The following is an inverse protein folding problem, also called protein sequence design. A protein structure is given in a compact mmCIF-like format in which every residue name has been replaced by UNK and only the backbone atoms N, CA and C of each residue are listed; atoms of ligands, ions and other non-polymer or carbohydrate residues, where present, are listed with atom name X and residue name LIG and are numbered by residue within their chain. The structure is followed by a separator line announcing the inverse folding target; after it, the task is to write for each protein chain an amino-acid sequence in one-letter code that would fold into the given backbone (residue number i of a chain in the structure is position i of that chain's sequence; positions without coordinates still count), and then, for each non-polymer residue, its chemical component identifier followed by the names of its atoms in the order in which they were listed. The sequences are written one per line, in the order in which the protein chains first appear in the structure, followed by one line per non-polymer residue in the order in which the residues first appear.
data_IF_177011049128
#
_entry.id   IF_177011049128
#
_cell.length_a   1.000
_cell.length_b   1.000
_cell.length_c   1.000
_cell.angle_alpha   90.00
_cell.angle_beta   90.00
_cell.angle_gamma   90.00
#
_symmetry.space_group_name_H-M   'P 1'
#
loop_
_entity.id
_entity.type
_entity.pdbx_description
1 polymer ?
#
# COMPACT_ATOMS: atom_id res chain seq x y z
N UNK A 1 -62.44 -19.75 -11.72
CA UNK A 1 -62.79 -20.46 -10.00
C UNK A 1 -61.58 -20.91 -9.41
N UNK A 2 -61.54 -20.88 -8.37
CA UNK A 2 -60.46 -20.53 -7.23
C UNK A 2 -58.60 -20.29 -7.80
N UNK A 3 -58.12 -19.75 -6.81
CA UNK A 3 -57.93 -18.87 -5.56
C UNK A 3 -56.87 -18.49 -5.71
N UNK A 4 -56.13 -18.37 -4.39
CA UNK A 4 -55.64 -16.70 -3.80
C UNK A 4 -54.55 -16.31 -3.95
N UNK A 5 -54.30 -14.93 -3.73
CA UNK A 5 -52.73 -14.73 -3.25
C UNK A 5 -52.42 -13.25 -3.37
N UNK A 6 -53.27 -12.14 -2.94
CA UNK A 6 -52.62 -10.86 -3.10
C UNK A 6 -51.52 -10.62 -2.94
N UNK A 7 -50.85 -10.35 -4.24
CA UNK A 7 -49.68 -9.37 -3.68
C UNK A 7 -49.54 -7.76 -4.27
N UNK A 8 -49.19 -6.82 -3.21
CA UNK A 8 -49.15 -5.41 -3.62
C UNK A 8 -47.53 -5.13 -3.67
N UNK A 9 -47.52 -4.81 -5.10
CA UNK A 9 -46.83 -4.04 -6.25
C UNK A 9 -46.83 -2.28 -5.73
N UNK A 10 -45.54 -1.84 -5.43
CA UNK A 10 -46.37 -0.14 -5.01
C UNK A 10 -45.28 0.25 -6.41
N UNK A 11 -45.96 0.69 -7.49
CA UNK A 11 -45.70 1.66 -8.09
C UNK A 11 -44.86 2.77 -8.59
N UNK A 12 -43.65 2.75 -8.77
CA UNK A 12 -42.98 4.04 -7.77
C UNK A 12 -42.88 4.35 -10.01
N UNK A 13 -43.29 6.07 -10.07
CA UNK A 13 -42.93 6.57 -11.32
C UNK A 13 -41.79 7.23 -11.12
N UNK A 14 -41.43 7.32 -12.29
CA UNK A 14 -40.25 8.04 -13.35
C UNK A 14 -40.03 9.39 -12.65
N UNK A 15 -38.47 9.16 -12.53
CA UNK A 15 -37.30 10.44 -12.23
C UNK A 15 -36.62 10.41 -13.60
N UNK A 16 -36.23 11.66 -14.38
CA UNK A 16 -35.78 12.15 -14.97
C UNK A 16 -34.26 11.34 -15.85
N UNK A 17 -34.38 11.07 -16.79
CA UNK A 17 -33.04 10.96 -18.02
C UNK A 17 -32.83 12.52 -17.49
N UNK A 18 -31.27 11.93 -16.75
CA UNK A 18 -29.92 13.15 -17.05
C UNK A 18 -29.18 12.30 -18.01
N UNK A 19 -29.17 12.01 -19.21
CA UNK A 19 -28.23 12.12 -20.15
C UNK A 19 -27.13 13.27 -20.29
N UNK A 20 -25.44 13.11 -19.55
CA UNK A 20 -24.86 14.22 -20.21
C UNK A 20 -24.16 13.42 -20.70
N UNK A 21 -23.97 13.44 -22.42
CA UNK A 21 -23.52 12.76 -23.06
C UNK A 21 -21.87 13.81 -23.31
N UNK A 22 -20.91 12.60 -22.70
CA UNK A 22 -19.34 12.83 -22.97
C UNK A 22 -19.12 12.99 -24.67
N UNK A 23 -18.92 14.11 -25.21
CA UNK A 23 -18.72 14.44 -26.66
C UNK A 23 -17.09 13.92 -26.81
N UNK A 24 -16.18 12.78 -27.06
CA UNK A 24 -15.24 12.69 -27.69
C UNK A 24 -14.50 13.39 -28.91
N UNK A 25 -13.80 14.90 -28.61
CA UNK A 25 -13.56 15.58 -29.53
C UNK A 25 -12.22 15.06 -30.06
N UNK A 26 -12.02 14.18 -31.54
CA UNK A 26 -10.81 13.82 -31.59
C UNK A 26 -10.62 15.36 -32.96
N UNK A 27 -9.17 15.86 -33.12
CA UNK A 27 -8.97 16.18 -34.54
C UNK A 27 -8.09 15.20 -35.45
N UNK A 28 -8.55 14.88 -36.16
CA UNK A 28 -7.56 14.27 -36.99
C UNK A 28 -6.87 15.03 -38.56
N UNK A 29 -5.70 14.44 -38.63
CA UNK A 29 -5.23 14.70 -39.73
C UNK A 29 -5.01 16.42 -40.84
N UNK A 30 -3.50 17.02 -40.79
CA UNK A 30 -3.26 16.73 -42.53
C UNK A 30 -1.92 16.95 -42.21
N UNK A 31 -0.43 15.80 -42.64
CA UNK A 31 -0.64 15.63 -43.90
C UNK A 31 0.58 16.90 -44.72
N UNK A 32 1.55 17.13 -44.78
CA UNK A 32 2.39 17.21 -45.81
C UNK A 32 4.40 16.76 -45.92
N UNK A 33 4.41 15.63 -46.63
CA UNK A 33 6.00 15.80 -47.81
C UNK A 33 7.34 15.85 -47.26
N UNK A 34 8.10 15.17 -46.92
CA UNK A 34 8.55 14.38 -48.54
C UNK A 34 10.09 15.20 -49.10
N UNK A 35 10.92 14.93 -48.66
CA UNK A 35 12.46 15.05 -49.50
C UNK A 35 13.54 14.10 -49.35
N UNK A 36 13.60 12.94 -50.27
CA UNK A 36 14.59 12.36 -50.76
C UNK A 36 16.52 12.44 -50.02
N UNK A 37 17.14 11.38 -50.29
CA UNK A 37 18.37 10.46 -50.04
C UNK A 37 19.42 11.46 -51.02
N UNK A 38 20.54 11.44 -50.64
CA UNK A 38 21.19 9.96 -50.71
C UNK A 38 22.56 9.49 -50.16
N UNK A 39 23.21 8.55 -49.48
CA UNK A 39 24.41 7.55 -50.00
C UNK A 39 25.40 7.45 -51.09
N UNK A 40 26.05 6.95 -51.42
CA UNK A 40 26.68 5.90 -51.22
C UNK A 40 28.80 5.58 -50.86
N UNK A 41 28.54 4.40 -50.40
CA UNK A 41 29.81 4.24 -50.51
C UNK A 41 31.40 4.33 -49.25
N UNK A 42 31.83 3.31 -48.92
CA UNK A 42 32.61 2.12 -49.55
C UNK A 42 34.01 1.88 -48.34
N UNK A 43 34.01 0.42 -48.23
CA UNK A 43 35.06 -0.39 -48.01
C UNK A 43 36.60 -0.46 -47.40
N UNK A 44 36.46 -0.96 -46.69
CA UNK A 44 37.47 -1.85 -46.81
C UNK A 44 39.40 -2.28 -45.57
N UNK A 45 39.50 -3.04 -44.96
CA UNK A 45 40.60 -3.62 -44.89
C UNK A 45 41.64 -3.66 -44.17
N UNK A 46 41.72 -4.61 -43.00
CA UNK A 46 42.88 -5.03 -42.39
C UNK A 46 44.05 -5.06 -42.41
N UNK A 47 45.10 -5.13 -41.71
CA UNK A 47 46.32 -5.87 -41.65
C UNK A 47 46.96 -6.15 -40.20
N UNK A 48 47.02 -6.98 -39.38
CA UNK A 48 47.59 -7.55 -38.54
C UNK A 48 49.72 -6.94 -38.86
N UNK A 49 50.13 -6.97 -37.69
CA UNK A 49 51.22 -7.14 -36.79
C UNK A 49 51.62 -6.90 -35.32
N UNK A 50 51.80 -7.94 -34.54
CA UNK A 50 51.90 -8.11 -33.22
C UNK A 50 53.99 -8.04 -33.28
N UNK A 51 54.66 -8.16 -31.93
CA UNK A 51 54.09 -7.26 -31.49
C UNK A 51 55.75 -6.46 -30.54
N UNK A 52 55.27 -5.70 -30.14
CA UNK A 52 57.14 -5.08 -28.98
C UNK A 52 56.72 -4.84 -27.62
N UNK A 53 57.63 -5.70 -27.25
CA UNK A 53 57.73 -6.06 -25.75
C UNK A 53 58.43 -4.39 -24.81
N UNK A 54 57.35 -3.92 -24.49
CA UNK A 54 57.67 -2.89 -23.35
C UNK A 54 57.74 -2.69 -22.15
N UNK A 55 58.26 -2.90 -21.30
CA UNK A 55 58.75 -3.23 -19.63
C UNK A 55 58.17 -2.13 -19.17
N UNK A 56 56.62 -1.85 -18.49
CA UNK A 56 56.37 -1.05 -17.59
C UNK A 56 55.95 -1.99 -16.66
N UNK A 57 56.37 -1.68 -15.22
CA UNK A 57 56.20 -2.25 -13.90
C UNK A 57 54.59 -1.89 -13.39
N UNK A 58 54.21 -2.58 -12.85
CA UNK A 58 52.58 -2.31 -12.55
C UNK A 58 52.48 -1.51 -11.56
N UNK A 59 52.02 -0.26 -11.65
CA UNK A 59 51.95 0.95 -10.88
C UNK A 59 51.21 0.31 -10.06
N UNK A 60 51.54 0.30 -8.44
CA UNK A 60 50.87 0.09 -7.49
C UNK A 60 49.71 1.16 -7.42
N UNK A 61 48.12 -0.06 -7.56
CA UNK A 61 47.33 1.46 -7.44
C UNK A 61 47.09 1.13 -5.47
N UNK A 62 47.33 2.28 -5.33
CA UNK A 62 47.06 2.72 -4.07
C UNK A 62 45.83 2.43 -3.73
N UNK A 63 45.74 2.52 -1.99
CA UNK A 63 44.54 2.35 -1.69
C UNK A 63 43.32 3.43 -2.10
N UNK A 64 44.08 4.54 -2.26
CA UNK A 64 43.16 5.11 -2.52
C UNK A 64 42.76 5.11 -4.20
N UNK A 65 42.92 4.68 -5.29
CA UNK A 65 42.82 4.33 -6.00
C UNK A 65 41.52 3.04 -6.51
N UNK A 66 41.78 2.26 -5.01
CA UNK A 66 40.69 1.24 -5.41
C UNK A 66 39.47 1.73 -4.39
N UNK A 67 39.56 2.40 -3.27
CA UNK A 67 38.45 3.41 -2.56
C UNK A 67 37.69 4.21 -3.80
N UNK A 68 38.63 5.16 -4.21
CA UNK A 68 37.59 5.54 -6.00
C UNK A 68 36.68 4.99 -6.75
N UNK A 69 37.39 3.56 -7.37
CA UNK A 69 36.80 2.75 -8.40
C UNK A 69 35.71 1.85 -7.53
N UNK A 70 35.73 1.55 -6.39
CA UNK A 70 34.73 1.40 -5.35
C UNK A 70 33.42 2.27 -4.53
N UNK A 71 33.88 3.50 -4.33
CA UNK A 71 33.27 4.21 -4.34
C UNK A 71 32.11 5.01 -5.90
N UNK A 72 32.79 4.70 -7.00
CA UNK A 72 32.18 4.96 -8.48
C UNK A 72 31.14 3.60 -8.62
N UNK A 73 31.91 2.36 -8.44
CA UNK A 73 31.22 1.29 -8.20
C UNK A 73 29.41 0.86 -7.39
N UNK A 74 29.93 2.06 -6.02
CA UNK A 74 28.76 1.52 -5.12
C UNK A 74 27.77 2.89 -5.70
N UNK A 75 28.18 4.20 -6.03
CA UNK A 75 27.61 5.02 -6.45
C UNK A 75 26.88 4.31 -7.93
N UNK A 76 27.12 4.13 -8.41
CA UNK A 76 26.75 3.24 -9.98
C UNK A 76 25.83 1.80 -9.93
N UNK A 77 25.82 1.30 -8.66
CA UNK A 77 25.05 0.66 -7.96
C UNK A 77 23.83 0.90 -7.10
N UNK A 78 23.83 2.11 -6.72
CA UNK A 78 23.23 2.94 -6.15
C UNK A 78 22.45 3.79 -6.60
N UNK A 79 22.50 4.07 -7.78
CA UNK A 79 21.38 5.00 -8.44
C UNK A 79 19.86 4.03 -8.27
N UNK A 80 19.40 4.29 -7.52
CA UNK A 80 17.94 4.34 -7.52
C UNK A 80 17.16 4.41 -8.55
N UNK A 81 16.18 4.07 -9.49
CA UNK A 81 15.68 4.63 -10.41
C UNK A 81 14.76 5.31 -10.06
N UNK A 82 14.54 6.60 -10.85
CA UNK A 82 13.77 7.45 -9.94
C UNK A 82 12.42 7.08 -10.94
N UNK A 83 11.39 6.20 -10.33
CA UNK A 83 10.28 6.09 -11.29
C UNK A 83 9.20 7.38 -10.81
N UNK A 84 8.42 7.84 -12.12
CA UNK A 84 7.54 8.57 -11.69
C UNK A 84 6.38 7.90 -12.46
N UNK A 85 5.01 7.78 -11.67
CA UNK A 85 3.69 7.71 -12.49
C UNK A 85 3.30 8.18 -13.13
N UNK A 86 3.33 9.44 -13.42
CA UNK A 86 3.06 10.39 -14.40
C UNK A 86 3.91 9.89 -16.17
N UNK A 87 4.82 9.35 -15.74
CA UNK A 87 5.40 8.70 -16.46
C UNK A 87 4.39 7.41 -17.75
N UNK A 88 4.35 8.41 -19.32
CA UNK A 88 3.53 7.55 -19.94
C UNK A 88 4.13 5.68 -20.70
N UNK A 89 5.60 6.21 -20.43
CA UNK A 89 6.85 5.58 -20.66
C UNK A 89 6.54 3.73 -19.83
N UNK A 90 5.57 3.95 -18.91
CA UNK A 90 5.46 2.65 -18.30
C UNK A 90 4.51 2.41 -18.07
N UNK A 91 4.55 1.40 -18.10
CA UNK A 91 3.25 0.26 -17.67
C UNK A 91 2.74 0.19 -16.34
N UNK A 92 1.37 -0.50 -16.30
CA UNK A 92 1.24 -0.10 -14.84
C UNK A 92 1.32 -1.58 -14.19
N UNK A 93 1.29 -1.76 -13.07
CA UNK A 93 2.19 -3.03 -12.42
C UNK A 93 0.30 -4.03 -11.76
N UNK A 94 1.07 -5.61 -11.63
CA UNK A 94 -0.36 -6.02 -11.80
C UNK A 94 -1.45 -5.78 -10.37
N UNK A 95 -0.73 -5.47 -9.49
CA UNK A 95 -1.37 -4.94 -8.38
C UNK A 95 -2.35 -4.00 -7.68
N UNK A 96 -3.35 -3.90 -7.54
CA UNK A 96 -4.29 -2.62 -7.10
C UNK A 96 -4.27 -2.91 -4.96
N UNK A 97 -3.59 -1.96 -4.61
CA UNK A 97 -3.88 -1.77 -3.54
C UNK A 97 -5.22 -1.20 -3.08
N UNK A 98 -5.92 -1.77 -2.06
CA UNK A 98 -7.36 -0.71 -1.70
C UNK A 98 -7.23 -0.96 0.15
N UNK A 99 -8.00 0.12 0.42
CA UNK A 99 -7.57 0.32 1.91
C UNK A 99 -8.96 0.73 2.21
N UNK A 100 -9.55 0.83 3.47
CA UNK A 100 -10.39 1.27 4.41
C UNK A 100 -9.32 3.06 4.65
N UNK A 101 -9.95 3.46 5.54
CA UNK A 101 -9.11 4.77 6.38
C UNK A 101 -9.39 4.68 7.76
N UNK A 102 -10.63 4.82 8.36
CA UNK A 102 -10.58 4.98 9.66
C UNK A 102 -10.72 3.13 10.49
N UNK A 103 -9.98 3.54 11.65
CA UNK A 103 -9.15 2.44 11.90
C UNK A 103 -8.53 1.41 10.77
N UNK A 104 -7.95 1.72 9.83
CA UNK A 104 -6.76 0.69 9.38
C UNK A 104 -5.85 1.93 9.09
N UNK A 105 -5.33 2.93 8.28
CA UNK A 105 -4.28 3.73 8.73
C UNK A 105 -4.50 4.87 9.62
N UNK A 106 -5.31 5.47 9.90
CA UNK A 106 -5.76 6.60 11.15
C UNK A 106 -7.23 6.35 11.73
N UNK A 107 -6.39 6.16 13.18
CA UNK A 107 -7.38 5.98 14.31
C UNK A 107 -8.56 6.94 14.32
N UNK A 108 -9.73 6.37 14.09
CA UNK A 108 -10.87 7.12 14.92
C UNK A 108 -10.80 7.63 16.48
N UNK A 109 -9.98 7.12 17.33
CA UNK A 109 -10.07 7.39 18.73
C UNK A 109 -11.40 7.07 19.52
N UNK A 110 -12.02 6.27 18.73
CA UNK A 110 -13.63 5.68 19.22
C UNK A 110 -14.59 6.92 19.30
N UNK A 111 -14.25 7.93 18.64
CA UNK A 111 -15.02 8.98 19.28
C UNK A 111 -16.62 8.79 18.83
N UNK A 112 -17.57 9.09 19.71
CA UNK A 112 -18.84 9.12 19.60
C UNK A 112 -19.81 10.42 20.01
N UNK A 113 -20.96 10.90 19.09
CA UNK A 113 -21.83 11.47 19.26
C UNK A 113 -23.04 10.99 19.64
N UNK A 114 -23.72 11.16 20.27
CA UNK A 114 -25.56 11.06 20.97
C UNK A 114 -24.68 9.69 20.83
N UNK A 115 -24.02 8.55 21.26
CA UNK A 115 -24.18 7.41 21.57
C UNK A 115 -23.59 6.76 19.95
N UNK A 116 -23.79 7.31 18.63
CA UNK A 116 -23.41 6.73 17.58
C UNK A 116 -21.58 7.19 17.03
N UNK A 117 -20.61 5.79 17.12
CA UNK A 117 -19.57 6.07 16.63
C UNK A 117 -19.49 7.27 15.35
N UNK A 118 -18.52 7.84 15.12
CA UNK A 118 -18.45 9.13 14.41
C UNK A 118 -16.82 8.82 13.49
N UNK A 119 -17.09 7.42 12.76
CA UNK A 119 -16.01 6.94 12.23
C UNK A 119 -16.11 5.23 12.75
N UNK A 120 -14.79 5.15 13.07
CA UNK A 120 -14.78 4.55 13.71
C UNK A 120 -14.47 3.63 15.61
N UNK A 121 -14.13 2.55 15.68
CA UNK A 121 -14.36 2.26 17.38
C UNK A 121 -13.24 1.87 18.04
N UNK A 122 -11.25 1.94 17.46
CA UNK A 122 -10.69 1.92 17.92
C UNK A 122 -10.63 3.31 19.35
N UNK A 123 -10.25 2.74 20.37
CA UNK A 123 -9.77 3.70 21.24
C UNK A 123 -8.07 3.60 21.74
N UNK A 124 -7.53 2.51 20.94
CA UNK A 124 -6.27 2.19 21.27
C UNK A 124 -5.10 3.33 20.88
N UNK A 125 -5.50 4.25 19.89
CA UNK A 125 -4.98 5.29 19.63
C UNK A 125 -5.62 6.74 19.34
N UNK A 126 -4.63 7.56 19.85
CA UNK A 126 -5.25 9.00 19.59
C UNK A 126 -6.31 9.61 18.32
N UNK A 127 -7.53 10.02 18.34
CA UNK A 127 -8.13 10.36 17.31
C UNK A 127 -7.51 11.10 16.41
N UNK A 128 -7.51 10.76 15.01
CA UNK A 128 -6.37 10.76 13.56
C UNK A 128 -4.73 10.73 13.75
N UNK A 129 -4.32 10.04 15.20
CA UNK A 129 -3.27 9.30 14.98
C UNK A 129 -3.16 8.31 13.90
N UNK A 130 -1.63 8.46 13.64
CA UNK A 130 -1.92 7.87 12.17
C UNK A 130 -1.34 5.85 12.62
N UNK A 131 -1.21 4.94 12.24
CA UNK A 131 -0.84 3.83 12.48
C UNK A 131 0.29 3.89 12.60
N UNK A 132 1.45 3.37 13.10
CA UNK A 132 3.21 2.85 12.75
C UNK A 132 3.36 2.09 11.44
N UNK A 133 3.76 2.59 10.63
CA UNK A 133 4.22 1.75 9.26
C UNK A 133 3.31 1.19 8.21
N UNK A 134 2.16 1.69 8.15
CA UNK A 134 0.68 1.74 7.50
C UNK A 134 1.45 2.05 6.29
N UNK A 135 1.84 3.52 5.80
CA UNK A 135 1.67 3.77 4.88
C UNK A 135 2.99 3.17 3.68
N UNK A 136 3.91 2.83 4.43
CA UNK A 136 4.83 2.00 4.04
C UNK A 136 4.63 0.79 3.95
N UNK A 137 3.74 -0.20 4.59
CA UNK A 137 3.51 -1.18 3.91
C UNK A 137 2.68 -1.24 2.77
N UNK A 138 1.79 -0.33 2.84
CA UNK A 138 0.97 -0.44 1.56
C UNK A 138 1.46 0.06 0.57
N UNK A 139 2.42 0.96 0.61
CA UNK A 139 3.54 0.83 -0.85
C UNK A 139 3.92 -0.44 -0.70
N UNK A 140 4.75 -0.94 -0.39
CA UNK A 140 6.05 -2.04 -0.43
C UNK A 140 5.19 -3.14 -1.42
N UNK A 141 3.79 -3.41 -0.72
CA UNK A 141 3.07 -4.31 -1.40
C UNK A 141 2.56 -3.26 -2.59
N UNK A 142 1.86 -2.49 -3.09
CA UNK A 142 2.09 -2.17 -4.45
C UNK A 142 2.71 -1.78 -5.28
N UNK A 143 4.36 -2.20 -4.95
CA UNK A 143 5.34 -1.62 -5.96
C UNK A 143 6.20 -3.93 -5.45
N UNK A 144 5.61 -4.58 -5.14
CA UNK A 144 6.13 -5.97 -4.89
C UNK A 144 5.70 -6.45 -6.43
N UNK A 145 6.93 -7.57 -6.84
CA UNK A 145 6.44 -8.11 -8.22
C UNK A 145 5.90 -7.51 -9.03
N UNK A 146 6.56 -6.16 -9.09
CA UNK A 146 5.87 -4.92 -10.21
C UNK A 146 6.01 -5.34 -11.26
N UNK A 147 8.03 -6.22 -11.37
CA UNK A 147 8.59 -5.96 -13.04
C UNK A 147 9.21 -4.83 -13.43
N UNK A 148 10.03 -5.07 -14.51
CA UNK A 148 11.16 -3.81 -14.90
C UNK A 148 9.80 -3.20 -15.88
N UNK A 149 10.09 -1.80 -15.94
CA UNK A 149 9.37 -0.58 -17.17
C UNK A 149 8.20 -0.63 -16.31
N UNK A 150 7.84 -0.78 -15.24
CA UNK A 150 6.18 -0.43 -14.61
C UNK A 150 6.38 0.38 -13.24
N UNK A 151 5.28 0.80 -13.48
CA UNK A 151 4.43 1.58 -12.22
C UNK A 151 3.53 1.32 -11.73
N UNK A 152 3.69 1.30 -9.84
CA UNK A 152 2.76 0.98 -9.30
C UNK A 152 1.37 1.70 -9.49
N UNK A 153 0.25 0.61 -9.59
CA UNK A 153 -0.90 1.41 -9.72
C UNK A 153 -1.24 1.93 -8.43
N UNK A 154 -1.86 3.86 -8.66
CA UNK A 154 -2.34 4.56 -7.68
C UNK A 154 -3.78 3.77 -6.72
N UNK A 155 -3.50 4.43 -5.16
CA UNK A 155 -3.69 3.80 -4.29
C UNK A 155 -5.46 3.98 -4.52
N UNK A 156 -6.32 3.28 -4.44
CA UNK A 156 -7.88 3.21 -3.95
C UNK A 156 -8.19 2.99 -2.79
N UNK A 157 -9.33 3.88 -2.51
CA UNK A 157 -10.26 3.69 -0.78
C UNK A 157 -11.37 3.71 -0.85
N UNK A 158 -11.77 2.67 -0.11
CA UNK A 158 -13.00 2.33 -0.05
C UNK A 158 -13.80 2.83 1.30
N UNK A 159 -14.22 3.70 1.38
CA UNK A 159 -14.35 4.32 3.08
C UNK A 159 -16.03 4.36 3.27
N UNK A 160 -16.24 4.30 4.56
CA UNK A 160 -17.60 4.97 4.93
C UNK A 160 -18.09 6.33 5.14
N UNK A 161 -17.00 7.11 5.07
CA UNK A 161 -16.78 8.21 5.41
C UNK A 161 -18.10 9.11 3.86
N UNK A 162 -18.78 10.38 4.12
CA UNK A 162 -19.11 11.14 3.24
C UNK A 162 -18.59 11.62 2.53
N UNK A 163 -19.00 12.30 0.95
CA UNK A 163 -17.96 12.86 0.08
C UNK A 163 -17.71 14.20 0.86
N UNK A 164 -19.22 15.05 1.24
CA UNK A 164 -18.86 16.31 2.04
C UNK A 164 -17.42 16.30 3.02
N UNK A 165 -16.97 15.39 3.44
CA UNK A 165 -15.13 14.95 3.90
C UNK A 165 -14.44 14.53 3.45
N UNK A 166 -13.77 15.37 1.88
CA UNK A 166 -13.40 14.47 0.79
C UNK A 166 -12.15 14.36 1.43
N UNK A 167 -11.57 13.58 0.50
CA UNK A 167 -10.14 13.40 0.72
C UNK A 167 -9.03 14.02 -0.49
N UNK A 168 -8.56 14.68 -0.69
CA UNK A 168 -7.82 15.71 -1.44
C UNK A 168 -6.28 15.26 -1.85
N UNK A 169 -6.25 15.56 -2.39
CA UNK A 169 -4.16 15.39 -3.17
C UNK A 169 -3.80 16.06 -2.09
N UNK A 170 -4.01 17.54 -1.50
CA UNK A 170 -3.24 17.79 -0.13
C UNK A 170 -3.91 17.71 1.10
N UNK A 171 -4.83 16.23 1.58
CA UNK A 171 -5.05 15.52 2.49
C UNK A 171 -3.27 15.42 3.21
N UNK A 172 -3.66 15.39 4.53
CA UNK A 172 -2.12 14.85 6.00
C UNK A 172 -1.95 13.61 5.06
N UNK A 173 -3.18 12.59 4.75
CA UNK A 173 -3.41 11.29 4.25
C UNK A 173 -2.55 10.80 3.21
N UNK A 174 -2.70 11.50 2.37
CA UNK A 174 -2.19 11.99 0.80
C UNK A 174 -0.52 12.10 0.94
N UNK A 175 -0.48 13.00 1.37
CA UNK A 175 0.83 13.55 1.56
C UNK A 175 1.41 12.93 2.30
N UNK A 176 1.38 12.06 3.22
CA UNK A 176 1.99 10.89 4.11
C UNK A 176 2.58 10.03 2.89
N UNK A 177 1.64 9.37 2.40
CA UNK A 177 1.94 8.57 1.25
C UNK A 177 2.80 8.87 0.36
N UNK A 178 3.11 10.55 -0.34
CA UNK A 178 3.80 11.06 -1.28
C UNK A 178 5.60 10.81 -0.45
N UNK A 179 5.34 11.32 0.83
CA UNK A 179 6.57 11.62 0.98
C UNK A 179 7.45 9.57 1.77
N UNK A 180 6.10 9.31 1.71
CA UNK A 180 7.02 7.54 1.78
C UNK A 180 7.61 7.29 0.69
N UNK A 181 6.48 7.29 -0.57
CA UNK A 181 6.98 7.00 -2.04
C UNK A 181 8.06 7.94 -2.25
N UNK A 182 8.41 8.90 -2.13
CA UNK A 182 9.10 9.97 -2.65
C UNK A 182 11.02 9.09 -2.00
N UNK A 183 10.66 8.79 -1.21
CA UNK A 183 11.54 8.29 0.12
C UNK A 183 12.23 7.08 -0.88
N UNK A 184 11.34 6.20 -0.93
CA UNK A 184 11.92 4.99 -2.33
C UNK A 184 12.22 5.34 -3.94
N UNK A 185 12.52 6.56 -3.72
CA UNK A 185 12.30 6.74 -5.83
C UNK A 185 10.97 7.17 -5.99
N UNK A 186 9.63 7.01 -5.72
CA UNK A 186 8.76 6.77 -6.47
C UNK A 186 8.31 8.46 -6.50
N UNK A 187 8.23 9.14 -7.55
CA UNK A 187 6.77 10.01 -7.26
C UNK A 187 5.99 10.36 -7.99
N UNK A 188 5.21 11.08 -7.65
CA UNK A 188 3.92 11.00 -8.19
C UNK A 188 2.54 10.08 -7.49
N UNK A 189 3.04 9.15 -6.83
CA UNK A 189 2.13 8.07 -5.81
C UNK A 189 1.44 8.25 -4.89
N UNK A 190 0.43 8.05 -4.81
CA UNK A 190 -0.29 8.14 -3.30
C UNK A 190 -1.92 7.93 -4.16
N UNK A 191 -3.09 8.33 -3.22
CA UNK A 191 -4.45 8.28 -3.94
C UNK A 191 -4.51 8.84 -4.90
N UNK A 192 -5.16 7.86 -5.95
CA UNK A 192 -6.38 8.22 -6.98
C UNK A 192 -7.28 9.09 -6.54
N UNK A 193 -7.37 10.78 -6.33
CA UNK A 193 -8.06 11.50 -5.51
C UNK A 193 -9.14 11.75 -6.58
N UNK A 194 -8.93 11.38 -7.87
CA UNK A 194 -10.57 11.87 -9.15
C UNK A 194 -11.09 10.73 -9.24
N UNK A 195 -10.42 9.22 -9.38
CA UNK A 195 -11.38 8.01 -9.84
C UNK A 195 -11.61 6.86 -9.06
N UNK A 196 -10.87 6.38 -7.91
CA UNK A 196 -10.64 5.64 -7.11
C UNK A 196 -10.91 5.60 -5.40
N UNK A 197 -11.56 7.22 -4.82
CA UNK A 197 -11.67 7.46 -3.95
C UNK A 197 -13.91 7.03 -4.15
N UNK A 198 -14.10 6.16 -3.43
CA UNK A 198 -15.49 5.56 -3.31
C UNK A 198 -15.90 5.73 -1.97
N UNK A 199 -16.52 6.62 -1.86
CA UNK A 199 -17.64 6.77 -0.52
C UNK A 199 -18.65 6.26 -0.74
N UNK A 200 -19.26 5.95 0.85
CA UNK A 200 -20.27 5.60 1.00
C UNK A 200 -21.75 6.95 0.98
N UNK A 201 -22.74 6.40 1.29
CA UNK A 201 -23.93 7.50 1.15
C UNK A 201 -24.16 7.95 2.99
N UNK A 202 -24.76 8.84 2.81
CA UNK A 202 -25.61 9.39 4.35
C UNK A 202 -26.10 8.45 4.84
N UNK A 203 -26.79 7.06 4.37
CA UNK A 203 -27.37 6.42 4.70
C UNK A 203 -26.42 5.29 5.45
N UNK A 204 -25.98 4.99 4.73
CA UNK A 204 -24.42 3.83 5.33
C UNK A 204 -23.77 4.34 6.37
N UNK A 205 -23.66 5.60 6.60
CA UNK A 205 -22.69 6.87 7.45
C UNK A 205 -24.11 6.45 8.54
N UNK A 206 -24.99 6.38 9.06
CA UNK A 206 -25.84 6.73 9.47
C UNK A 206 -26.25 5.13 10.07
N UNK A 207 -26.36 4.24 9.21
CA UNK A 207 -26.66 2.92 9.67
C UNK A 207 -25.56 1.88 9.37
N UNK A 208 -25.31 1.18 10.01
CA UNK A 208 -23.99 0.76 9.85
C UNK A 208 -23.99 -0.72 9.30
N UNK A 209 -25.62 -1.56 9.10
CA UNK A 209 -25.77 -3.04 8.85
C UNK A 209 -25.30 -3.47 7.52
N UNK A 210 -25.18 -2.07 6.41
CA UNK A 210 -25.40 -2.25 5.09
C UNK A 210 -23.52 -1.85 5.04
N UNK A 211 -23.01 -1.43 5.25
CA UNK A 211 -21.34 -1.20 5.01
C UNK A 211 -20.55 -2.25 4.62
N UNK A 212 -20.50 -2.98 4.81
CA UNK A 212 -19.88 -4.19 3.93
C UNK A 212 -20.32 -4.32 2.93
N UNK A 213 -21.55 -4.54 2.42
CA UNK A 213 -22.67 -4.23 1.31
C UNK A 213 -22.00 -3.26 0.36
N UNK A 214 -22.03 -2.26 0.96
CA UNK A 214 -21.69 -1.05 0.44
C UNK A 214 -20.22 -0.60 -0.21
N UNK A 215 -19.29 -1.22 0.88
CA UNK A 215 -17.96 -1.30 0.55
C UNK A 215 -17.50 -3.08 -0.77
N UNK A 216 -18.15 -3.41 -0.68
CA UNK A 216 -17.97 -4.73 -1.96
C UNK A 216 -18.94 -3.65 -3.59
N UNK A 217 -19.76 -2.93 -3.24
CA UNK A 217 -20.49 -2.43 -4.25
C UNK A 217 -19.35 -1.56 -5.13
N UNK A 218 -18.96 -0.61 -4.19
CA UNK A 218 -17.91 0.40 -4.51
C UNK A 218 -17.01 -0.28 -5.01
N UNK A 219 -16.54 -1.51 -4.36
CA UNK A 219 -15.21 -2.63 -5.54
C UNK A 219 -15.89 -3.19 -6.33
N UNK A 220 -16.78 -3.65 -6.91
CA UNK A 220 -17.28 -3.95 -8.14
C UNK A 220 -17.16 -2.46 -8.87
N UNK A 221 -17.28 -1.22 -8.61
CA UNK A 221 -17.06 -0.20 -9.79
C UNK A 221 -15.86 0.14 -10.01
N UNK A 222 -14.85 -0.02 -8.83
CA UNK A 222 -13.27 -0.14 -8.90
C UNK A 222 -12.60 -0.99 -9.72
N UNK A 223 -12.95 -2.49 -9.70
CA UNK A 223 -12.28 -3.92 -10.50
C UNK A 223 -13.09 -3.16 -12.12
N UNK A 224 -14.25 -2.62 -12.49
CA UNK A 224 -14.42 -2.49 -13.70
C UNK A 224 -13.57 -1.54 -14.26
N UNK A 225 -13.43 -0.17 -13.23
CA UNK A 225 -12.55 0.60 -13.82
C UNK A 225 -11.51 0.16 -14.12
N UNK A 226 -10.69 -0.20 -12.80
CA UNK A 226 -9.26 -0.81 -13.20
C UNK A 226 -8.92 -2.00 -13.88
N UNK A 227 -9.76 -3.13 -14.34
CA UNK A 227 -9.79 -4.33 -15.28
C UNK A 227 -9.87 -3.10 -16.70
N UNK A 228 -10.57 -2.49 -16.94
CA UNK A 228 -10.52 -1.49 -18.23
C UNK A 228 -9.63 -1.39 -18.50
N UNK A 229 -8.65 -0.76 -17.89
CA UNK A 229 -7.28 0.27 -18.03
C UNK A 229 -6.12 -1.29 -17.72
N UNK A 230 -6.02 -2.20 -17.09
CA UNK A 230 -5.41 -2.93 -16.54
C UNK A 230 -5.90 -3.96 -16.19
N UNK A 231 -6.40 -5.39 -17.61
CA UNK A 231 -6.85 -6.41 -16.95
C UNK A 231 -6.40 -7.43 -16.76
N UNK A 232 -5.42 -7.51 -15.92
CA UNK A 232 -4.43 -8.25 -15.02
C UNK A 232 -4.24 -7.94 -14.11
N UNK A 233 -4.56 -7.02 -13.41
CA UNK A 233 -5.36 -6.39 -12.47
C UNK A 233 -5.58 -7.45 -11.26
N UNK A 234 -4.53 -6.99 -10.34
CA UNK A 234 -5.29 -8.40 -8.68
C UNK A 234 -5.15 -7.30 -7.60
N UNK A 235 -6.45 -7.82 -6.64
CA UNK A 235 -6.86 -7.11 -6.02
C UNK A 235 -5.92 -7.49 -4.35
N UNK A 236 -5.41 -6.20 -3.37
CA UNK A 236 -5.43 -6.51 -1.69
C UNK A 236 -6.15 -5.77 -1.34
N UNK A 237 -6.84 -5.77 -0.15
CA UNK A 237 -7.89 -5.35 0.56
C UNK A 237 -7.51 -5.37 1.82
N UNK A 238 -7.46 -4.06 2.10
CA UNK A 238 -6.54 -3.60 3.47
C UNK A 238 -8.03 -2.89 4.50
N UNK A 239 -8.53 -3.26 5.57
CA UNK A 239 -9.47 -2.80 6.26
C UNK A 239 -9.34 -3.54 8.08
N UNK A 240 -10.56 -2.83 8.74
CA UNK A 240 -10.14 -3.33 10.02
C UNK A 240 -11.10 -4.33 10.72
N UNK A 241 -11.23 -4.37 11.69
CA UNK A 241 -12.21 -5.16 12.35
C UNK A 241 -13.79 -4.76 12.96
N UNK A 242 -13.36 -3.18 13.17
CA UNK A 242 -14.09 -2.74 14.18
C UNK A 242 -15.30 -2.41 12.76
N UNK A 243 -15.34 -2.25 11.80
CA UNK A 243 -16.58 -2.01 10.56
C UNK A 243 -17.25 -3.70 10.31
N UNK A 244 -17.22 -3.37 9.00
CA UNK A 244 -17.64 -4.33 8.12
C UNK A 244 -16.83 -4.59 7.02
N UNK A 245 -15.85 -4.37 7.17
CA UNK A 245 -14.37 -4.99 6.12
C UNK A 245 -14.41 -6.16 5.80
N UNK A 246 -14.06 -6.78 7.13
CA UNK A 246 -14.32 -8.29 6.66
C UNK A 246 -15.38 -8.63 5.81
N UNK A 247 -16.48 -8.63 5.86
CA UNK A 247 -17.86 -8.91 5.46
C UNK A 247 -17.57 -8.85 3.80
N UNK A 248 -17.08 -7.06 3.29
CA UNK A 248 -16.50 -6.63 2.87
C UNK A 248 -15.39 -7.44 1.67
N UNK A 249 -14.33 -7.70 2.32
CA UNK A 249 -13.27 -8.60 1.94
C UNK A 249 -13.65 -9.93 1.71
N UNK A 250 -14.71 -10.73 2.41
CA UNK A 250 -15.50 -12.26 2.08
C UNK A 250 -16.27 -12.46 0.70
N UNK A 251 -16.60 -11.31 0.65
CA UNK A 251 -17.74 -10.67 -0.79
C UNK A 251 -16.65 -10.79 -1.80
N UNK A 252 -15.71 -9.68 -1.88
CA UNK A 252 -15.14 -9.57 -3.15
C UNK A 252 -14.31 -11.33 -3.25
N UNK A 253 -13.93 -11.89 -2.59
CA UNK A 253 -13.23 -13.09 -2.30
C UNK A 253 -14.48 -14.14 -3.09
N UNK A 254 -15.66 -13.91 -2.67
CA UNK A 254 -16.71 -15.09 -3.09
C UNK A 254 -17.20 -14.88 -4.16
N UNK A 255 -17.33 -13.45 -4.93
CA UNK A 255 -17.94 -13.06 -6.06
C UNK A 255 -16.76 -12.91 -7.43
N UNK A 256 -15.75 -12.59 -6.95
CA UNK A 256 -14.52 -11.83 -7.95
C UNK A 256 -13.33 -13.37 -7.76
N UNK A 257 -13.28 -14.68 -7.91
CA UNK A 257 -12.66 -15.56 -7.40
C UNK A 257 -11.26 -15.42 -8.43
N UNK A 258 -10.28 -15.15 -8.16
CA UNK A 258 -9.08 -15.16 -8.70
C UNK A 258 -8.62 -13.86 -8.63
N UNK A 259 -9.48 -12.59 -8.96
CA UNK A 259 -8.92 -11.46 -8.25
C UNK A 259 -8.33 -11.25 -7.44
N UNK A 260 -8.89 -11.76 -6.34
CA UNK A 260 -8.11 -11.29 -4.83
C UNK A 260 -7.26 -11.71 -4.33
N UNK A 261 -5.88 -11.07 -4.28
CA UNK A 261 -4.79 -11.96 -3.69
C UNK A 261 -4.90 -11.98 -2.25
N UNK A 262 -5.30 -11.47 -1.56
CA UNK A 262 -5.27 -11.07 0.10
C UNK A 262 -6.14 -10.12 0.59
N UNK A 263 -6.36 -10.42 1.68
CA UNK A 263 -7.56 -9.72 2.90
C UNK A 263 -6.62 -9.64 4.38
N UNK A 264 -6.55 -8.25 4.56
CA UNK A 264 -5.85 -7.64 5.77
C UNK A 264 -6.54 -7.04 6.67
N UNK A 265 -6.59 -7.70 8.11
CA UNK A 265 -7.73 -7.18 8.53
C UNK A 265 -6.89 -6.95 10.25
N UNK A 266 -7.17 -5.48 10.12
CA UNK A 266 -6.61 -4.63 11.67
C UNK A 266 -7.60 -4.95 12.43
N UNK A 267 -7.02 -5.46 13.74
CA UNK A 267 -7.64 -5.75 15.00
C UNK A 267 -7.69 -4.72 16.03
N UNK A 268 -8.41 -3.84 16.22
CA UNK A 268 -8.89 -2.57 16.43
C UNK A 268 -9.95 -2.64 17.51
N UNK A 269 -9.70 -4.17 18.14
CA UNK A 269 -10.72 -4.10 19.24
C UNK A 269 -9.46 -4.77 20.64
N UNK A 270 -9.82 -4.29 21.51
CA UNK A 270 -8.80 -4.10 22.77
C UNK A 270 -9.16 -5.43 22.86
N UNK A 271 -7.50 -5.91 23.29
CA UNK A 271 -7.52 -7.32 24.28
C UNK A 271 -8.37 -7.46 25.63
N UNK A 272 -8.90 -6.50 26.24
CA UNK A 272 -9.41 -6.69 28.07
C UNK A 272 -11.34 -6.15 27.50
N UNK A 273 -12.03 -6.49 26.77
CA UNK A 273 -13.25 -6.42 26.40
C UNK A 273 -14.08 -7.62 27.76
N UNK A 274 -15.49 -7.61 27.66
CA UNK A 274 -15.85 -8.27 28.27
C UNK A 274 -15.97 -10.16 28.17
N UNK A 275 -15.56 -9.81 26.70
CA UNK A 275 -15.50 -11.05 25.97
C UNK A 275 -14.43 -11.59 25.68
N UNK A 276 -13.21 -11.19 26.41
CA UNK A 276 -11.84 -11.33 26.13
C UNK A 276 -10.97 -12.11 24.57
N UNK A 277 -12.13 -11.78 23.33
CA UNK A 277 -12.01 -11.53 22.43
C UNK A 277 -10.51 -12.05 21.87
N UNK A 278 -9.48 -12.63 21.90
CA UNK A 278 -8.17 -13.19 21.16
C UNK A 278 -8.33 -12.99 19.45
N UNK A 279 -7.54 -11.56 19.06
CA UNK A 279 -7.37 -11.37 17.73
C UNK A 279 -7.74 -12.99 16.98
N UNK A 280 -8.52 -12.76 16.14
CA UNK A 280 -9.10 -14.01 15.35
C UNK A 280 -7.93 -14.61 14.86
N UNK A 281 -8.14 -15.90 14.34
CA UNK A 281 -7.49 -17.00 13.76
C UNK A 281 -7.46 -16.46 12.21
N UNK A 282 -6.15 -16.48 11.44
CA UNK A 282 -6.05 -16.04 10.10
C UNK A 282 -6.96 -17.48 9.32
N UNK A 283 -7.10 -17.45 8.24
CA UNK A 283 -8.02 -18.40 7.41
C UNK A 283 -7.68 -18.40 6.17
N UNK A 284 -8.52 -19.36 4.97
CA UNK A 284 -8.18 -19.45 3.79
C UNK A 284 -9.92 -18.71 3.34
N UNK A 285 -10.41 -18.32 2.31
CA UNK A 285 -11.51 -18.62 1.93
C UNK A 285 -11.36 -18.57 0.57
N UNK A 286 -11.64 -19.38 -0.58
CA UNK A 286 -11.08 -20.09 -1.87
C UNK A 286 -9.92 -19.48 -2.06
N UNK A 287 -8.87 -20.17 -1.50
CA UNK A 287 -7.38 -20.05 -1.47
C UNK A 287 -6.95 -19.23 -1.42
N UNK A 288 -7.69 -17.42 -0.81
CA UNK A 288 -7.45 -16.22 -0.28
C UNK A 288 -7.10 -16.04 0.98
N UNK A 289 -5.66 -15.57 1.33
CA UNK A 289 -5.87 -16.09 2.55
C UNK A 289 -6.16 -14.83 3.16
N UNK A 290 -6.33 -14.67 4.04
CA UNK A 290 -7.61 -13.65 5.19
C UNK A 290 -6.46 -13.26 6.48
N UNK A 291 -6.34 -12.33 6.75
CA UNK A 291 -5.21 -11.94 7.73
C UNK A 291 -5.65 -10.87 8.39
N UNK A 292 -5.16 -11.61 10.02
CA UNK A 292 -5.97 -10.79 10.95
C UNK A 292 -3.97 -10.18 11.73
N UNK A 293 -4.26 -8.63 11.93
CA UNK A 293 -3.00 -8.09 12.34
C UNK A 293 -3.35 -7.31 13.19
N UNK A 294 -2.39 -7.38 14.79
CA UNK A 294 -2.53 -5.78 15.60
C UNK A 294 -1.31 -4.64 14.86
N UNK A 295 -0.33 -4.91 14.32
CA UNK A 295 0.54 -4.19 14.26
C UNK A 295 1.06 -4.17 12.69
N UNK A 296 1.27 -3.21 11.89
CA UNK A 296 1.73 -3.42 10.47
C UNK A 296 3.24 -3.98 9.80
N UNK A 297 3.98 -4.42 11.95
CA UNK A 297 4.76 -5.17 11.39
C UNK A 297 4.62 -6.43 11.03
N UNK A 298 3.28 -7.22 12.25
CA UNK A 298 2.69 -8.04 11.99
C UNK A 298 1.92 -8.92 10.30
N UNK A 299 1.51 -7.59 9.97
CA UNK A 299 0.79 -7.26 8.34
C UNK A 299 1.44 -7.71 7.37
N UNK A 300 3.48 -7.03 7.77
CA UNK A 300 4.43 -7.35 7.16
C UNK A 300 4.86 -8.80 7.06
N UNK A 301 4.76 -9.25 7.97
CA UNK A 301 5.29 -10.85 8.67
C UNK A 301 4.43 -11.79 7.36
N UNK A 302 3.07 -11.72 7.90
CA UNK A 302 1.95 -12.43 7.44
C UNK A 302 2.40 -12.03 5.40
N UNK A 303 2.60 -11.23 5.06
CA UNK A 303 2.62 -11.28 3.47
C UNK A 303 3.84 -11.57 2.99
N UNK A 304 5.01 -11.22 3.34
CA UNK A 304 5.90 -12.64 3.53
C UNK A 304 6.03 -13.79 3.28
N UNK A 305 5.70 -14.16 4.55
CA UNK A 305 4.59 -15.54 4.43
C UNK A 305 4.65 -16.25 3.17
N UNK A 306 3.02 -15.86 2.93
CA UNK A 306 1.99 -15.73 1.82
C UNK A 306 3.16 -15.14 0.69
N UNK A 307 4.39 -14.97 0.18
CA UNK A 307 4.76 -14.44 -0.84
C UNK A 307 3.94 -13.22 -1.84
N UNK A 308 3.16 -12.27 -0.49
CA UNK A 308 3.18 -10.75 -1.03
C UNK A 308 4.36 -9.49 -1.01
N UNK A 309 5.15 -10.43 -0.22
CA UNK A 309 6.27 -9.31 0.09
C UNK A 309 7.83 -10.43 0.31
N UNK A 310 8.83 -9.35 0.13
CA UNK A 310 10.22 -10.02 0.53
C UNK A 310 10.73 -9.58 1.52
N UNK A 311 11.81 -10.19 2.13
CA UNK A 311 12.49 -9.73 3.37
C UNK A 311 12.83 -8.40 3.83
N UNK A 312 13.58 -7.88 2.42
CA UNK A 312 13.77 -6.10 2.67
C UNK A 312 12.88 -5.43 2.27
N UNK A 313 11.33 -5.77 2.23
CA UNK A 313 10.49 -5.09 2.13
C UNK A 313 9.60 -5.05 3.84
N UNK A 314 10.10 -5.98 4.19
CA UNK A 314 9.58 -6.05 5.92
C UNK A 314 10.38 -5.58 6.21
N UNK A 315 11.82 -5.64 6.14
CA UNK A 315 12.58 -4.64 6.92
C UNK A 315 11.99 -3.05 7.11
N UNK A 316 11.81 -2.17 5.73
CA UNK A 316 11.44 -1.31 5.82
C UNK A 316 10.28 -0.86 6.11
N UNK A 317 9.05 -1.33 6.40
CA UNK A 317 8.02 -1.95 7.20
C UNK A 317 8.03 -1.78 8.79
N UNK A 318 9.35 -2.19 8.94
CA UNK A 318 9.74 -2.65 10.62
C UNK A 318 10.14 -1.41 10.77
N UNK A 319 11.62 -1.15 10.04
CA UNK A 319 12.55 0.55 10.53
C UNK A 319 11.12 1.87 10.21
N UNK A 320 9.91 1.98 9.85
CA UNK A 320 9.37 2.81 9.72
C UNK A 320 8.39 2.68 10.68
N UNK A 321 7.53 1.76 10.90
CA UNK A 321 7.08 1.49 12.72
C UNK A 321 7.65 2.27 13.58
N UNK A 322 8.93 1.93 13.51
CA UNK A 322 9.74 1.94 14.76
C UNK A 322 9.80 3.35 15.35
N UNK A 323 10.32 4.27 14.05
CA UNK A 323 10.36 6.01 13.60
C UNK A 323 8.82 6.29 13.65
N UNK A 324 8.06 5.81 13.14
CA UNK A 324 6.70 6.66 13.45
C UNK A 324 6.44 6.14 14.82
N UNK A 325 6.13 5.60 15.09
CA UNK A 325 5.85 5.26 16.68
C UNK A 325 6.73 6.24 17.72
N UNK A 326 8.15 6.40 17.69
CA UNK A 326 8.91 6.99 18.51
C UNK A 326 8.53 8.45 18.12
N UNK A 327 8.50 8.65 16.70
CA UNK A 327 8.18 9.99 16.52
C UNK A 327 6.59 10.90 17.48
N UNK A 328 5.52 9.83 17.21
CA UNK A 328 4.21 10.30 17.84
C UNK A 328 4.21 10.10 19.43
N UNK A 329 5.71 10.42 20.19
CA UNK A 329 6.10 11.13 21.58
C UNK A 329 4.62 10.33 22.96
N UNK A 330 4.14 8.94 22.17
CA UNK A 330 3.40 8.51 23.08
C UNK A 330 3.72 8.04 24.25
N UNK A 331 3.44 8.30 25.66
CA UNK A 331 3.51 7.66 27.32
C UNK A 331 3.01 6.29 26.80
N UNK A 332 1.87 5.75 25.79
CA UNK A 332 1.71 4.56 26.48
C UNK A 332 2.27 3.30 25.76
N UNK A 333 3.08 2.52 26.65
CA UNK A 333 4.00 1.59 26.36
C UNK A 333 2.88 0.26 26.05
N UNK A 334 1.70 0.31 26.16
CA UNK A 334 0.87 -0.46 25.31
C UNK A 334 1.30 -0.94 24.21
N UNK A 335 1.23 0.16 22.93
CA UNK A 335 1.46 0.32 21.64
C UNK A 335 2.39 -0.40 21.50
N UNK A 336 3.89 -0.15 22.16
CA UNK A 336 5.60 -0.33 22.05
C UNK A 336 5.35 -1.93 22.39
N UNK A 337 4.58 -2.22 23.23
CA UNK A 337 4.47 -3.78 24.01
C UNK A 337 3.97 -4.89 22.44
N UNK A 338 3.14 -4.50 21.75
CA UNK A 338 2.89 -4.86 20.58
C UNK A 338 3.17 -4.92 19.49
N UNK A 339 4.13 -3.82 18.99
CA UNK A 339 5.03 -3.62 17.97
C UNK A 339 6.04 -4.81 18.25
N UNK A 340 6.69 -4.31 19.48
CA UNK A 340 8.10 -5.28 20.26
C UNK A 340 7.65 -6.84 19.97
N UNK A 341 6.64 -7.10 20.44
CA UNK A 341 6.15 -8.58 20.36
C UNK A 341 6.24 -9.17 18.65
N UNK A 342 5.50 -8.22 17.20
CA UNK A 342 5.66 -8.45 16.35
C UNK A 342 7.30 -8.66 15.88
N UNK A 343 8.19 -7.28 16.21
CA UNK A 343 9.46 -7.32 15.94
C UNK A 343 10.51 -8.46 16.55
N UNK A 344 10.25 -8.73 17.93
CA UNK A 344 11.05 -10.25 18.18
C UNK A 344 10.51 -11.33 17.59
N UNK A 345 9.26 -11.49 17.05
CA UNK A 345 8.83 -12.79 16.14
C UNK A 345 9.13 -12.83 14.69
N UNK A 346 10.13 -11.26 14.09
CA UNK A 346 10.50 -11.16 12.71
C UNK A 346 12.56 -11.02 12.88
N UNK A 347 12.79 -10.62 13.99
CA UNK A 347 14.11 -10.14 14.21
C UNK A 347 15.11 -10.78 13.13
N UNK A 348 15.00 -12.30 13.14
CA UNK A 348 15.54 -13.02 12.23
C UNK A 348 15.30 -13.04 11.18
N UNK A 349 14.36 -12.77 10.52
CA UNK A 349 13.39 -12.66 9.48
C UNK A 349 14.01 -11.38 8.10
N UNK A 350 14.18 -10.52 9.44
CA UNK A 350 13.93 -8.89 8.89
C UNK A 350 15.66 -8.58 8.53
N UNK A 351 16.45 -9.37 9.10
CA UNK A 351 18.16 -9.70 8.87
C UNK A 351 18.60 -8.07 9.13
N UNK A 352 17.97 -7.58 10.14
CA UNK A 352 18.27 -5.94 10.11
C UNK A 352 19.84 -6.16 11.05
N UNK A 353 20.49 -6.91 10.98
CA UNK A 353 22.08 -6.68 11.47
C UNK A 353 22.97 -6.48 10.32
N UNK A 354 22.72 -7.41 9.46
CA UNK A 354 23.74 -6.95 8.63
C UNK A 354 23.46 -5.34 7.54
N UNK A 355 22.98 -4.65 8.08
CA UNK A 355 22.67 -3.68 7.54
C UNK A 355 23.30 -2.42 8.10
N UNK A 356 24.10 -1.80 7.91
CA UNK A 356 25.00 -0.89 8.36
C UNK A 356 24.44 0.73 8.57
N UNK A 357 23.34 0.56 7.62
CA UNK A 357 22.66 1.70 7.69
C UNK A 357 22.56 2.91 8.81
N UNK A 358 22.74 4.11 8.65
CA UNK A 358 22.82 4.85 10.29
C UNK A 358 21.48 4.53 10.52
N UNK A 359 20.31 4.53 10.04
CA UNK A 359 18.81 4.80 9.90
C UNK A 359 18.57 3.14 10.85
N UNK A 360 18.92 2.22 10.61
CA UNK A 360 19.30 0.52 11.14
C UNK A 360 19.73 0.64 12.04
N UNK A 361 20.83 1.45 12.80
CA UNK A 361 21.53 1.53 14.09
C UNK A 361 20.85 1.97 14.78
N UNK A 362 20.02 3.38 14.78
CA UNK A 362 19.41 4.49 15.06
C UNK A 362 17.99 3.27 15.62
N UNK A 363 17.17 3.08 14.74
CA UNK A 363 16.57 2.09 14.94
C UNK A 363 16.42 0.54 15.78
N UNK A 364 17.78 0.04 15.79
CA UNK A 364 18.20 -0.81 16.65
C UNK A 364 17.98 -0.33 17.99
N UNK A 365 18.88 1.27 18.15
CA UNK A 365 19.24 1.58 19.51
C UNK A 365 17.46 1.76 20.04
N UNK A 366 16.99 2.72 19.43
CA UNK A 366 15.72 2.73 19.93
C UNK A 366 14.61 1.51 20.08
N UNK A 367 14.60 0.54 19.81
CA UNK A 367 14.31 -1.07 20.24
C UNK A 367 14.59 -1.24 21.07
N UNK A 368 16.38 -1.59 22.01
CA UNK A 368 16.84 -1.94 22.72
C UNK A 368 16.45 -0.98 24.34
N UNK A 369 16.10 0.30 23.92
CA UNK A 369 15.94 1.01 25.06
C UNK A 369 14.34 0.92 25.28
N UNK A 370 13.26 0.83 23.82
CA UNK A 370 11.87 0.32 24.39
C UNK A 370 11.70 -1.02 24.88
N UNK A 371 12.37 -1.65 24.62
CA UNK A 371 12.27 -3.53 25.39
C UNK A 371 13.12 -3.19 27.12
N UNK A 372 13.75 -2.32 27.64
CA UNK A 372 14.77 -1.91 29.49
C UNK A 372 13.35 -1.29 29.31
N UNK A 373 12.60 -0.34 29.37
CA UNK A 373 11.46 0.56 29.93
C UNK A 373 10.48 -0.69 30.12
N UNK A 374 10.25 -1.36 28.73
CA UNK A 374 8.92 -2.60 29.19
C UNK A 374 9.75 -3.18 30.44
N UNK A 375 10.45 -4.07 30.59
CA UNK A 375 11.16 -4.49 31.55
C UNK A 375 11.17 -4.48 32.62
N UNK A 376 11.11 -2.83 33.07
CA UNK A 376 10.93 -2.08 34.16
C UNK A 376 9.88 -2.25 34.44
N UNK A 377 8.69 -1.52 33.50
CA UNK A 377 7.84 -1.15 33.99
C UNK A 377 6.67 -2.62 34.54
N UNK A 378 7.37 -3.78 33.45
CA UNK A 378 6.43 -5.52 34.41
C UNK A 378 6.83 -5.45 36.07
N UNK A 379 7.77 -4.76 36.08
CA UNK A 379 8.82 -5.08 37.74
C UNK A 379 8.13 -4.17 38.53
N UNK A 380 7.50 -2.76 38.53
CA UNK A 380 6.88 -1.84 39.08
C UNK A 380 5.37 -2.02 39.45
#
# INVERSE_FOLDING_TARGET
MQNPDGEYEPNVGGEAVMQQRWSLGLPDQSQEDATSAPSPDGDDNAARRTPSATNTQPLHKTAFGIASANVEKIQKTTSQRILDVNDKGLEWGPTQVMIDIDDTVKSSGGYKLFNVPLGGVDTQYGRGELYPGSFQFILELAMYKMGKNRKPLLLAVLTTRIPQVPITVDSALNMRLREVAEKRGVLNWGIDCENKILYSTIKEWVFNETRGEKKFVNFRKLHKYVCNENSNARFIWIGDTGDKDLEAGEMMIKFFPGKIRAVFMHCVTPEEGPEGQRMPNDYYLKSVPVLFFRTYVGAAKKAVEHGLLNHNALSRVLVRAVLDLNENSTQDLSKWKDLIKDILEVEEIANLKRYEANLVVKTRVIIENKIKELSQYVKS
#
